data_IF_976966361941
#
_entry.id   IF_976966361941
#
_cell.length_a   1.000
_cell.length_b   1.000
_cell.length_c   1.000
_cell.angle_alpha   90.00
_cell.angle_beta   90.00
_cell.angle_gamma   90.00
#
_symmetry.space_group_name_H-M   'P 1'
#
loop_
_entity.id
_entity.type
_entity.pdbx_description
1 polymer ?
#
# COMPACT_ATOMS: atom_id res chain seq x y z
N UNK A 1 41.98 -10.29 37.04
CA UNK A 1 41.19 -9.41 36.40
C UNK A 1 40.22 -10.41 35.65
N UNK A 2 39.36 -10.67 36.31
CA UNK A 2 38.49 -11.29 35.56
C UNK A 2 37.59 -11.15 34.14
N UNK A 3 37.92 -11.21 32.72
CA UNK A 3 37.18 -10.73 31.88
C UNK A 3 36.08 -11.07 32.02
N UNK A 4 35.22 -10.07 32.58
CA UNK A 4 33.37 -10.50 32.32
C UNK A 4 33.20 -10.36 30.62
N UNK A 5 33.19 -11.32 30.19
CA UNK A 5 32.36 -11.37 28.79
C UNK A 5 30.97 -11.43 29.09
N UNK A 6 30.77 -10.36 27.88
CA UNK A 6 28.82 -9.55 28.10
C UNK A 6 28.01 -10.56 26.98
N UNK A 7 27.72 -11.53 27.98
CA UNK A 7 26.53 -12.60 27.26
C UNK A 7 25.41 -11.68 26.19
N UNK A 8 25.14 -10.85 27.14
CA UNK A 8 24.36 -9.51 26.14
C UNK A 8 24.61 -8.77 24.74
N UNK A 9 25.78 -9.42 24.76
CA UNK A 9 26.64 -8.96 23.50
C UNK A 9 27.22 -10.03 22.90
N UNK A 10 27.07 -11.19 23.01
CA UNK A 10 27.20 -12.08 22.76
C UNK A 10 26.53 -12.29 21.11
N UNK A 11 26.54 -11.97 19.93
CA UNK A 11 26.17 -12.17 18.53
C UNK A 11 25.50 -13.02 18.19
N UNK A 12 26.02 -14.37 19.20
CA UNK A 12 25.64 -16.20 19.35
C UNK A 12 24.55 -16.43 20.45
N UNK A 13 24.09 -15.76 21.19
CA UNK A 13 23.03 -16.12 22.24
C UNK A 13 22.01 -16.81 21.80
N UNK A 14 21.28 -15.94 20.62
CA UNK A 14 19.73 -16.25 20.22
C UNK A 14 20.43 -17.60 19.39
N UNK A 15 21.19 -17.96 18.79
CA UNK A 15 21.85 -18.08 17.87
C UNK A 15 21.52 -19.91 18.46
N UNK A 16 22.58 -19.49 19.50
CA UNK A 16 22.47 -20.73 20.67
C UNK A 16 21.40 -21.57 21.24
N UNK A 17 20.45 -20.69 21.57
CA UNK A 17 19.01 -20.99 21.99
C UNK A 17 18.38 -21.75 21.02
N UNK A 18 18.33 -21.14 19.79
CA UNK A 18 17.63 -21.81 18.43
C UNK A 18 18.58 -22.94 18.15
N UNK A 19 20.14 -23.56 18.30
CA UNK A 19 20.19 -24.26 17.92
C UNK A 19 20.14 -25.70 19.05
N UNK A 20 20.20 -25.33 20.30
CA UNK A 20 19.28 -26.08 21.47
C UNK A 20 18.18 -26.86 21.27
N UNK A 21 17.45 -25.58 21.07
CA UNK A 21 16.02 -26.12 20.87
C UNK A 21 15.86 -26.98 19.79
N UNK A 22 16.10 -26.41 18.36
CA UNK A 22 15.91 -27.01 17.16
C UNK A 22 16.48 -28.49 17.13
N UNK A 23 17.90 -28.73 17.92
CA UNK A 23 18.53 -29.99 17.82
C UNK A 23 17.75 -30.86 19.29
N UNK A 24 16.66 -30.53 19.86
CA UNK A 24 16.26 -31.09 20.99
C UNK A 24 17.22 -31.80 22.01
N UNK A 25 18.29 -30.83 22.19
CA UNK A 25 19.25 -31.02 23.67
C UNK A 25 18.72 -30.31 24.79
N UNK A 26 17.95 -29.38 24.68
CA UNK A 26 16.63 -28.60 25.18
C UNK A 26 15.11 -28.85 25.59
N UNK A 27 14.58 -29.95 26.37
CA UNK A 27 13.60 -30.21 27.11
C UNK A 27 13.38 -29.45 27.93
N UNK A 28 11.87 -28.74 27.68
CA UNK A 28 11.58 -27.56 29.13
C UNK A 28 11.15 -28.49 29.84
N UNK A 29 10.66 -29.82 29.98
CA UNK A 29 10.07 -30.77 30.90
C UNK A 29 11.50 -31.14 32.62
N UNK A 30 12.70 -31.36 31.20
CA UNK A 30 13.70 -32.07 31.99
C UNK A 30 15.02 -31.38 31.97
N UNK A 31 15.47 -30.31 31.15
CA UNK A 31 16.51 -30.18 30.63
C UNK A 31 16.54 -28.45 31.64
N UNK A 32 17.73 -28.27 32.38
CA UNK A 32 17.97 -27.33 33.68
C UNK A 32 19.07 -26.67 32.63
N UNK A 33 18.98 -25.27 32.22
CA UNK A 33 19.80 -24.36 31.97
C UNK A 33 20.63 -24.17 33.04
N UNK A 34 21.82 -23.76 33.76
CA UNK A 34 22.44 -23.29 34.15
C UNK A 34 23.33 -22.18 33.60
N UNK A 35 23.33 -21.27 34.46
CA UNK A 35 23.79 -20.26 34.31
C UNK A 35 25.35 -20.04 34.94
N UNK A 36 26.72 -19.76 34.09
CA UNK A 36 27.67 -19.88 35.79
C UNK A 36 27.73 -17.87 36.08
N UNK A 37 28.25 -18.20 37.39
CA UNK A 37 28.82 -17.08 38.13
C UNK A 37 29.29 -15.72 37.62
N UNK A 38 28.93 -15.01 37.02
CA UNK A 38 29.50 -13.82 36.21
C UNK A 38 28.66 -13.02 35.18
N UNK A 39 27.46 -13.79 34.63
CA UNK A 39 26.76 -13.38 33.86
C UNK A 39 25.86 -12.98 34.39
N UNK A 40 25.79 -11.41 35.27
CA UNK A 40 24.29 -10.78 35.84
C UNK A 40 23.88 -10.00 34.93
N UNK A 41 23.98 -10.22 33.84
CA UNK A 41 23.26 -9.00 33.17
C UNK A 41 21.77 -9.12 31.72
N UNK A 42 21.56 -10.29 31.85
CA UNK A 42 20.74 -10.97 31.30
C UNK A 42 19.88 -11.39 32.19
N UNK A 43 18.09 -11.02 32.06
CA UNK A 43 17.14 -12.27 32.57
C UNK A 43 16.78 -13.71 32.07
N UNK A 44 17.47 -14.60 33.14
CA UNK A 44 17.37 -16.01 33.19
C UNK A 44 16.29 -16.73 32.65
N UNK A 45 15.31 -16.00 33.08
CA UNK A 45 13.69 -16.61 32.94
C UNK A 45 13.47 -15.93 31.42
N UNK A 46 13.44 -14.96 30.53
CA UNK A 46 13.55 -14.82 29.37
C UNK A 46 14.74 -15.66 28.58
N UNK A 47 15.79 -16.22 29.25
CA UNK A 47 16.44 -17.30 28.07
C UNK A 47 15.77 -18.26 28.36
N UNK A 48 15.48 -18.91 29.27
CA UNK A 48 14.42 -20.56 29.62
C UNK A 48 13.07 -20.26 28.85
N UNK A 49 12.39 -19.15 28.63
CA UNK A 49 11.55 -18.58 28.15
C UNK A 49 10.95 -18.66 26.66
N UNK A 50 12.36 -18.72 26.28
CA UNK A 50 12.47 -18.13 24.66
C UNK A 50 12.89 -19.62 24.49
N UNK A 51 13.74 -20.15 24.94
CA UNK A 51 13.81 -21.68 24.84
C UNK A 51 13.52 -22.54 24.39
N UNK A 52 12.20 -22.24 25.60
CA UNK A 52 11.04 -22.94 25.65
C UNK A 52 9.98 -22.94 24.27
N UNK A 53 9.90 -21.63 24.47
CA UNK A 53 8.82 -20.90 23.22
C UNK A 53 9.41 -21.63 21.97
N UNK A 54 10.98 -21.54 21.20
CA UNK A 54 11.46 -22.31 20.15
C UNK A 54 11.51 -23.75 20.24
N UNK A 55 11.40 -24.33 21.14
CA UNK A 55 11.33 -25.77 21.37
C UNK A 55 10.51 -26.39 20.96
N UNK A 56 8.78 -25.51 21.43
CA UNK A 56 7.30 -25.74 21.09
C UNK A 56 6.74 -25.31 19.47
N UNK A 57 7.61 -24.35 19.45
CA UNK A 57 7.14 -23.72 17.96
C UNK A 57 7.74 -24.33 16.74
N UNK A 58 9.06 -25.11 16.77
CA UNK A 58 9.52 -25.48 15.94
C UNK A 58 10.03 -27.18 16.59
N UNK A 59 8.81 -28.27 16.29
CA UNK A 59 8.96 -29.45 16.84
C UNK A 59 10.47 -30.16 15.91
N UNK A 60 11.37 -30.53 16.74
CA UNK A 60 12.33 -30.94 15.62
C UNK A 60 12.18 -32.34 15.57
N UNK A 61 11.19 -32.98 14.95
CA UNK A 61 10.88 -34.40 14.36
C UNK A 61 10.33 -33.88 12.79
N UNK A 62 9.83 -35.35 12.22
CA UNK A 62 9.83 -35.21 11.07
C UNK A 62 8.50 -33.86 10.79
N UNK A 63 8.47 -33.10 9.80
CA UNK A 63 8.04 -32.38 9.48
C UNK A 63 7.67 -33.44 8.74
N UNK A 64 5.56 -33.38 8.96
CA UNK A 64 5.33 -34.33 7.64
C UNK A 64 5.31 -33.29 6.32
N UNK A 65 6.06 -33.56 6.35
CA UNK A 65 6.64 -33.02 4.49
C UNK A 65 4.94 -33.79 3.19
N UNK A 66 4.16 -32.87 3.09
CA UNK A 66 3.40 -33.35 2.02
C UNK A 66 3.50 -33.34 0.84
N UNK A 67 3.54 -34.58 0.36
CA UNK A 67 4.17 -35.01 -0.92
C UNK A 67 4.06 -33.54 -1.83
N UNK A 68 2.67 -32.62 -1.77
CA UNK A 68 2.51 -31.36 -2.80
C UNK A 68 3.84 -30.54 -2.56
N UNK A 69 4.52 -30.81 -1.66
CA UNK A 69 5.41 -29.65 -1.45
C UNK A 69 6.88 -29.52 -2.27
N UNK A 70 7.13 -31.08 -2.19
CA UNK A 70 8.24 -31.64 -3.23
C UNK A 70 8.49 -30.93 -4.72
N UNK A 71 6.84 -30.67 -4.93
CA UNK A 71 6.58 -30.35 -6.46
C UNK A 71 7.00 -28.69 -6.63
N UNK A 72 7.25 -28.46 -5.72
CA UNK A 72 7.33 -26.62 -5.30
C UNK A 72 8.72 -26.34 -4.90
N UNK A 73 8.98 -24.83 -5.45
CA UNK A 73 10.56 -24.60 -4.46
C UNK A 73 10.40 -24.61 -2.90
N UNK A 74 11.49 -24.41 -2.60
CA UNK A 74 11.36 -24.43 -1.06
C UNK A 74 10.55 -22.97 -0.31
N UNK A 75 9.98 -23.48 0.52
CA UNK A 75 9.27 -21.72 1.17
C UNK A 75 8.96 -21.99 2.54
N UNK A 76 8.67 -21.24 3.47
CA UNK A 76 8.80 -21.24 4.98
C UNK A 76 7.62 -21.71 5.59
N UNK A 77 7.82 -22.64 6.20
CA UNK A 77 6.09 -22.96 7.12
C UNK A 77 6.46 -22.77 8.75
N UNK A 78 6.99 -22.25 8.79
CA UNK A 78 7.38 -21.70 9.99
C UNK A 78 8.10 -20.83 10.46
N UNK A 79 8.15 -19.44 11.21
CA UNK A 79 8.63 -18.37 11.60
C UNK A 79 8.49 -17.98 12.88
N UNK A 80 9.82 -17.18 13.40
CA UNK A 80 9.86 -16.80 14.21
C UNK A 80 10.42 -15.71 14.26
N UNK A 81 10.11 -14.49 14.78
CA UNK A 81 10.07 -13.55 14.76
C UNK A 81 10.79 -12.60 16.24
N UNK A 82 12.03 -12.75 16.47
CA UNK A 82 12.20 -12.39 17.97
C UNK A 82 13.30 -11.06 17.80
N UNK A 83 12.41 -10.22 18.39
CA UNK A 83 12.76 -8.29 18.37
C UNK A 83 13.40 -8.44 19.86
N UNK A 84 14.05 -7.44 19.95
CA UNK A 84 14.68 -6.64 20.98
C UNK A 84 15.23 -8.02 21.98
N UNK A 85 15.67 -8.69 22.20
CA UNK A 85 15.87 -10.15 23.04
C UNK A 85 17.24 -9.29 23.74
N UNK A 86 17.20 -9.66 25.20
CA UNK A 86 18.46 -9.20 25.80
C UNK A 86 18.12 -7.57 26.22
N UNK A 87 17.56 -6.86 25.75
CA UNK A 87 17.36 -5.38 25.32
C UNK A 87 16.20 -5.06 26.28
N UNK A 88 16.10 -4.34 27.45
CA UNK A 88 15.21 -3.85 28.38
C UNK A 88 14.74 -2.66 28.09
N UNK A 89 13.50 -2.20 28.27
CA UNK A 89 13.16 -0.69 27.99
C UNK A 89 13.08 -0.20 26.44
N UNK A 90 13.69 -0.65 25.40
CA UNK A 90 13.87 -0.18 24.00
C UNK A 90 12.69 0.35 23.64
N UNK A 91 13.34 1.59 23.14
CA UNK A 91 11.59 1.93 22.37
C UNK A 91 11.49 2.37 21.33
N UNK A 92 12.43 1.08 20.56
CA UNK A 92 12.45 1.29 18.76
C UNK A 92 13.28 -0.20 18.99
N UNK A 93 13.09 -0.72 17.32
CA UNK A 93 13.43 -2.19 17.24
C UNK A 93 14.91 -1.82 16.66
N UNK A 94 16.03 -2.38 17.37
CA UNK A 94 17.16 -2.80 17.41
C UNK A 94 17.84 -3.65 16.72
N UNK A 95 16.93 -5.09 17.59
CA UNK A 95 17.92 -6.07 16.60
C UNK A 95 16.37 -6.80 16.42
N UNK A 96 16.43 -7.64 15.60
CA UNK A 96 15.31 -9.05 15.18
C UNK A 96 16.30 -10.26 14.59
N UNK A 97 15.76 -11.07 14.96
CA UNK A 97 16.47 -12.81 14.88
C UNK A 97 14.95 -13.01 14.15
N UNK A 98 15.02 -13.35 12.76
CA UNK A 98 13.83 -14.70 12.16
C UNK A 98 14.72 -16.13 11.83
N UNK A 99 14.03 -16.83 13.18
CA UNK A 99 14.04 -18.17 12.79
C UNK A 99 13.10 -18.49 12.31
N UNK A 100 13.59 -19.52 10.92
CA UNK A 100 12.19 -20.02 10.05
C UNK A 100 12.67 -21.44 9.46
N UNK A 101 11.87 -22.46 9.37
CA UNK A 101 12.09 -23.67 9.17
C UNK A 101 11.38 -24.00 7.73
N UNK A 102 11.76 -24.47 6.37
CA UNK A 102 11.50 -24.49 5.06
C UNK A 102 10.74 -25.92 4.80
N UNK A 103 9.93 -25.62 4.03
CA UNK A 103 9.30 -26.94 3.39
C UNK A 103 9.81 -28.07 3.16
N UNK A 104 11.37 -28.35 3.45
CA UNK A 104 12.01 -29.35 2.77
C UNK A 104 12.71 -29.61 4.64
N UNK A 105 12.49 -28.53 5.24
CA UNK A 105 12.89 -29.05 6.65
C UNK A 105 14.36 -28.84 6.99
N UNK A 106 14.70 -27.68 6.38
CA UNK A 106 15.70 -26.81 6.49
C UNK A 106 15.64 -26.11 7.65
N UNK A 107 16.19 -25.62 8.50
CA UNK A 107 16.01 -24.73 9.60
C UNK A 107 17.08 -23.51 9.42
N UNK A 108 16.68 -21.92 9.75
CA UNK A 108 17.78 -20.45 9.66
C UNK A 108 17.89 -19.96 10.56
N UNK A 109 18.48 -18.57 10.87
CA UNK A 109 18.61 -17.85 11.47
C UNK A 109 19.58 -16.59 10.83
N UNK A 110 18.69 -15.82 10.91
CA UNK A 110 18.96 -14.58 10.68
C UNK A 110 19.01 -13.19 11.01
N UNK A 111 19.53 -12.28 11.25
CA UNK A 111 19.83 -11.44 11.84
C UNK A 111 19.67 -9.96 11.07
N UNK A 112 18.86 -9.53 11.56
CA UNK A 112 18.58 -8.06 11.27
C UNK A 112 19.00 -6.60 12.54
N UNK A 113 19.17 -5.65 11.94
CA UNK A 113 19.73 -4.34 13.02
C UNK A 113 18.87 -3.10 12.19
N UNK A 114 17.80 -3.64 11.81
CA UNK A 114 16.86 -2.14 11.39
C UNK A 114 15.10 -2.68 11.63
N UNK A 115 14.57 -1.44 11.73
CA UNK A 115 13.28 -1.91 12.19
C UNK A 115 12.34 -2.31 10.60
N UNK A 116 13.02 -1.76 9.31
CA UNK A 116 12.58 -1.65 7.57
C UNK A 116 12.62 -3.03 7.75
N UNK A 117 14.21 -4.25 8.27
CA UNK A 117 13.93 -5.56 8.19
C UNK A 117 12.79 -6.30 8.07
N UNK A 118 11.84 -5.79 8.93
CA UNK A 118 9.99 -6.30 9.10
C UNK A 118 9.54 -6.46 8.13
N UNK A 119 10.15 -4.82 7.11
CA UNK A 119 8.95 -5.36 6.09
C UNK A 119 9.15 -6.24 4.98
N UNK A 120 10.87 -7.02 5.00
CA UNK A 120 11.31 -7.86 4.08
C UNK A 120 10.28 -9.32 4.61
N UNK A 121 10.64 -9.22 5.75
CA UNK A 121 10.00 -10.94 6.95
C UNK A 121 8.98 -11.00 6.72
N UNK A 122 8.48 -9.41 6.44
CA UNK A 122 6.19 -9.76 6.59
C UNK A 122 5.84 -10.09 5.03
N UNK A 123 6.96 -9.71 4.03
CA UNK A 123 7.00 -10.14 2.23
C UNK A 123 6.93 -11.11 2.66
N UNK A 124 7.60 -12.06 2.74
CA UNK A 124 8.49 -13.47 2.92
C UNK A 124 7.06 -14.01 3.06
N UNK A 125 6.84 -14.02 5.02
CA UNK A 125 5.79 -14.85 5.38
C UNK A 125 4.81 -14.83 4.94
N UNK A 126 3.88 -13.67 4.19
CA UNK A 126 3.07 -13.74 3.75
C UNK A 126 2.69 -14.30 2.51
N UNK A 127 3.89 -13.79 1.34
CA UNK A 127 4.34 -14.39 0.15
C UNK A 127 3.75 -15.77 0.16
N UNK A 128 4.84 -16.48 0.93
CA UNK A 128 4.77 -18.33 1.44
C UNK A 128 4.07 -18.49 2.23
N UNK A 129 3.19 -17.98 2.82
CA UNK A 129 1.86 -18.35 3.71
C UNK A 129 0.90 -18.53 2.94
N UNK A 130 0.61 -17.61 1.85
CA UNK A 130 -0.13 -18.15 0.65
C UNK A 130 -0.34 -19.26 -0.26
N UNK A 131 1.25 -19.75 0.01
CA UNK A 131 1.32 -21.23 -0.83
C UNK A 131 1.10 -22.09 0.13
N UNK A 132 1.19 -22.10 1.53
CA UNK A 132 0.99 -22.71 2.56
C UNK A 132 -0.13 -23.74 2.81
N UNK A 133 -0.99 -22.18 2.81
CA UNK A 133 -2.34 -22.27 3.18
C UNK A 133 -2.67 -21.97 4.90
N UNK A 134 -1.04 -22.26 5.61
CA UNK A 134 -2.06 -22.42 7.17
C UNK A 134 -2.66 -21.21 7.69
N UNK A 135 -2.64 -20.71 8.82
CA UNK A 135 -3.22 -19.96 9.93
C UNK A 135 -1.65 -19.36 10.13
N UNK A 136 -2.26 -17.97 10.53
CA UNK A 136 -1.25 -17.29 11.22
C UNK A 136 -0.05 -17.61 12.23
N UNK A 137 -0.97 -18.21 13.43
CA UNK A 137 -0.69 -18.66 14.85
C UNK A 137 0.15 -20.03 14.50
N UNK A 138 0.10 -20.95 13.01
CA UNK A 138 0.73 -22.34 12.54
C UNK A 138 1.92 -21.73 12.11
N UNK A 139 1.88 -20.10 11.68
CA UNK A 139 3.18 -20.16 10.68
C UNK A 139 4.12 -19.08 10.96
N UNK A 140 3.56 -18.64 12.35
CA UNK A 140 4.62 -17.00 12.59
C UNK A 140 4.03 -17.11 13.53
N UNK A 141 5.11 -16.61 14.80
CA UNK A 141 5.26 -16.07 16.14
C UNK A 141 6.28 -15.15 16.34
N UNK A 142 5.91 -14.03 17.01
CA UNK A 142 6.44 -12.72 17.33
C UNK A 142 7.10 -12.83 18.73
N UNK A 143 8.03 -12.44 19.27
CA UNK A 143 8.62 -12.93 20.61
C UNK A 143 9.33 -11.36 20.99
N UNK A 144 8.42 -10.46 22.02
CA UNK A 144 8.96 -9.42 22.35
C UNK A 144 9.31 -9.44 23.81
N UNK A 145 10.37 -8.32 24.29
CA UNK A 145 10.71 -8.42 25.51
C UNK A 145 9.51 -7.58 26.43
N UNK A 146 9.49 -8.04 27.73
CA UNK A 146 8.76 -7.22 28.66
C UNK A 146 9.83 -6.50 29.38
N UNK A 147 8.76 -4.99 29.46
CA UNK A 147 7.46 -4.91 29.48
C UNK A 147 7.14 -4.89 28.15
N UNK A 148 5.50 -5.18 28.14
CA UNK A 148 4.97 -5.48 26.61
C UNK A 148 4.78 -3.80 26.11
N UNK A 149 5.68 -3.27 25.40
CA UNK A 149 5.15 -1.60 24.76
C UNK A 149 4.18 -1.84 23.57
N UNK A 150 3.51 -0.52 23.44
CA UNK A 150 2.55 -0.56 22.80
C UNK A 150 3.25 -0.83 20.90
N UNK A 151 4.13 -0.38 20.24
CA UNK A 151 4.63 -1.07 19.32
C UNK A 151 4.73 -2.01 19.06
N UNK A 152 5.64 -2.70 20.07
CA UNK A 152 5.56 -4.01 19.91
C UNK A 152 3.92 -5.31 19.49
N UNK A 153 3.19 -4.77 20.36
CA UNK A 153 1.59 -4.95 20.11
C UNK A 153 1.38 -4.41 18.54
N UNK A 154 1.31 -3.40 17.83
CA UNK A 154 1.47 -3.01 16.45
C UNK A 154 1.89 -3.39 15.61
N UNK A 155 3.33 -4.48 15.87
CA UNK A 155 3.86 -5.33 14.87
C UNK A 155 2.93 -6.07 14.87
N UNK A 156 2.83 -7.25 15.94
CA UNK A 156 2.20 -8.46 15.48
C UNK A 156 0.92 -7.76 15.38
N UNK A 157 -0.01 -7.29 15.67
CA UNK A 157 -1.04 -7.31 14.99
C UNK A 157 -1.15 -7.05 13.27
N UNK A 158 0.04 -6.28 13.05
CA UNK A 158 0.58 -5.83 11.60
C UNK A 158 0.72 -7.07 10.93
N UNK A 159 1.41 -7.77 11.47
CA UNK A 159 1.81 -9.37 10.46
C UNK A 159 0.82 -10.36 10.29
N UNK A 160 -0.11 -9.89 11.77
CA UNK A 160 -1.43 -10.95 11.91
C UNK A 160 -2.60 -10.65 10.73
N UNK A 161 -3.30 -8.80 10.72
CA UNK A 161 -4.09 -8.41 9.93
C UNK A 161 -3.54 -8.83 8.71
N UNK A 162 -2.54 -8.37 8.28
CA UNK A 162 -1.82 -8.71 7.43
C UNK A 162 -1.85 -9.78 6.46
N UNK A 163 -1.49 -10.88 7.26
CA UNK A 163 -1.10 -12.38 6.83
C UNK A 163 -2.98 -12.82 6.32
N UNK A 164 -3.35 -12.65 7.66
CA UNK A 164 -4.78 -12.81 7.30
C UNK A 164 -5.54 -12.45 5.92
N UNK A 165 -5.85 -11.30 5.92
CA UNK A 165 -6.36 -10.69 4.72
C UNK A 165 -5.45 -11.36 3.41
N UNK A 166 -4.20 -11.15 3.32
CA UNK A 166 -3.61 -11.67 1.92
C UNK A 166 -4.18 -13.22 1.58
N UNK A 167 -3.49 -14.09 2.67
CA UNK A 167 -4.02 -15.63 2.45
C UNK A 167 -5.19 -16.52 2.74
N UNK A 168 -6.23 -15.35 2.82
CA UNK A 168 -7.51 -15.84 2.82
C UNK A 168 -7.91 -16.86 1.36
N UNK A 169 -8.66 -17.61 1.27
CA UNK A 169 -8.34 -18.38 0.72
C UNK A 169 -9.93 -17.89 -0.44
N UNK A 170 -9.92 -17.30 -1.60
CA UNK A 170 -11.05 -16.50 -2.25
C UNK A 170 -10.79 -15.86 -3.55
N UNK A 171 -11.48 -16.42 -4.52
CA UNK A 171 -11.97 -15.10 -5.66
C UNK A 171 -10.50 -15.24 -6.29
N UNK A 172 -11.15 -14.82 -7.77
CA UNK A 172 -9.81 -14.35 -8.85
C UNK A 172 -9.83 -12.90 -8.93
N UNK A 173 -10.16 -12.42 -7.54
CA UNK A 173 -10.06 -10.96 -7.71
C UNK A 173 -9.00 -10.58 -6.52
N UNK A 174 -8.11 -9.83 -7.09
CA UNK A 174 -6.45 -8.98 -6.49
C UNK A 174 -7.16 -9.02 -4.73
N UNK A 175 -5.78 -8.94 -3.83
CA UNK A 175 -6.12 -8.17 -2.78
C UNK A 175 -5.13 -7.26 -2.41
N UNK A 176 -5.43 -5.93 -2.13
CA UNK A 176 -4.29 -5.04 -1.86
C UNK A 176 -4.31 -4.68 -0.05
N UNK A 177 -3.50 -4.63 0.55
CA UNK A 177 -3.63 -4.77 1.51
C UNK A 177 -2.07 -3.29 2.27
N UNK A 178 -2.66 -1.93 2.66
CA UNK A 178 -1.81 -1.40 3.07
C UNK A 178 -1.27 -1.15 4.61
N UNK A 179 -0.42 -1.85 4.95
CA UNK A 179 -0.29 -1.35 6.61
C UNK A 179 0.96 -0.18 6.59
N UNK A 180 1.10 0.09 7.73
CA UNK A 180 2.17 1.01 8.58
C UNK A 180 3.63 -0.13 9.26
N UNK A 181 4.36 -0.02 8.86
CA UNK A 181 5.69 -0.26 9.62
C UNK A 181 6.45 0.03 9.65
N UNK A 182 6.90 0.50 11.13
CA UNK A 182 7.91 1.96 11.39
C UNK A 182 7.40 2.87 10.72
N UNK A 183 8.35 3.68 10.12
CA UNK A 183 8.35 4.76 9.25
C UNK A 183 7.98 4.51 7.58
N UNK A 184 8.01 3.31 7.46
CA UNK A 184 7.71 3.10 6.10
C UNK A 184 5.52 2.73 6.01
N UNK A 185 5.35 3.20 4.52
CA UNK A 185 4.50 2.49 3.90
C UNK A 185 4.24 1.14 3.66
N UNK A 186 3.68 0.19 3.79
CA UNK A 186 3.90 -1.29 2.78
C UNK A 186 2.72 -1.49 2.48
N UNK A 187 2.88 -1.61 1.11
CA UNK A 187 1.65 -2.21 0.41
C UNK A 187 1.84 -3.91 0.10
N UNK A 188 1.02 -4.56 0.49
CA UNK A 188 0.96 -5.75 -0.24
C UNK A 188 -0.07 -6.29 -1.07
N UNK A 189 0.31 -6.93 -2.50
CA UNK A 189 -0.44 -6.76 -3.24
C UNK A 189 -0.24 -8.84 -3.61
N UNK A 190 -1.78 -9.07 -3.95
CA UNK A 190 -1.97 -10.36 -4.16
C UNK A 190 -2.42 -10.95 -5.61
N UNK A 191 -2.15 -11.62 -6.92
CA UNK A 191 -2.98 -11.34 -7.58
C UNK A 191 -2.79 -13.15 -8.03
N UNK A 192 -3.71 -14.06 -7.66
CA UNK A 192 -3.53 -15.16 -7.55
C UNK A 192 -2.54 -15.58 -7.29
N UNK A 193 -1.69 -16.54 -7.22
CA UNK A 193 -0.05 -16.97 -6.71
C UNK A 193 0.89 -15.79 -5.96
N UNK A 194 0.46 -14.86 -7.33
CA UNK A 194 1.93 -13.86 -7.06
C UNK A 194 1.56 -12.80 -5.97
N UNK A 195 2.42 -12.80 -4.63
CA UNK A 195 2.27 -11.44 -3.57
C UNK A 195 3.95 -10.69 -4.39
N UNK A 196 3.20 -9.31 -3.99
CA UNK A 196 4.33 -8.52 -4.61
C UNK A 196 3.97 -7.56 -3.02
N UNK A 197 5.20 -6.94 -3.00
CA UNK A 197 5.44 -6.07 -1.66
C UNK A 197 5.95 -4.53 -1.93
N UNK A 198 5.48 -3.21 -2.18
CA UNK A 198 5.71 -1.90 -2.68
C UNK A 198 6.19 -1.81 -0.91
N UNK A 199 7.25 -0.49 -0.77
CA UNK A 199 7.48 0.09 0.00
C UNK A 199 7.56 1.39 -0.53
N UNK A 200 7.10 2.21 0.79
CA UNK A 200 7.55 4.02 0.75
C UNK A 200 7.85 4.61 1.78
N UNK A 201 8.72 5.68 1.60
CA UNK A 201 8.55 6.45 2.44
C UNK A 201 7.37 7.45 3.31
N UNK A 202 6.30 7.95 2.00
CA UNK A 202 5.26 8.51 2.55
C UNK A 202 4.16 8.17 2.27
N UNK A 203 2.63 8.21 2.67
CA UNK A 203 1.79 8.25 1.98
C UNK A 203 0.94 8.69 0.86
N UNK A 204 1.47 9.83 0.82
CA UNK A 204 1.43 10.29 -0.92
C UNK A 204 2.29 9.39 -2.35
N UNK A 205 3.27 8.80 -1.91
CA UNK A 205 3.99 8.07 -2.90
C UNK A 205 3.50 6.51 -3.07
N UNK A 206 2.83 6.67 -1.61
CA UNK A 206 1.93 5.09 -1.66
C UNK A 206 0.48 5.19 -2.94
N UNK A 207 0.08 6.32 -2.39
CA UNK A 207 -0.78 6.34 -3.28
C UNK A 207 -0.87 6.70 -4.57
N UNK A 208 0.09 7.38 -4.99
CA UNK A 208 0.49 8.03 -6.69
C UNK A 208 0.79 6.02 -7.36
N UNK A 209 1.82 5.30 -6.74
CA UNK A 209 2.49 3.92 -6.66
C UNK A 209 0.85 3.44 -7.22
N UNK A 210 -0.29 3.44 -6.34
CA UNK A 210 -1.02 2.80 -6.44
C UNK A 210 -2.11 3.18 -7.31
N UNK A 211 -2.06 4.53 -7.43
CA UNK A 211 -2.99 5.04 -8.36
C UNK A 211 -2.71 4.89 -10.18
N UNK A 212 -1.01 4.60 -9.99
CA UNK A 212 -0.45 4.00 -11.51
C UNK A 212 -0.13 2.70 -11.66
N UNK A 213 -1.29 1.90 -10.77
CA UNK A 213 -1.19 0.50 -11.13
C UNK A 213 -2.48 -0.12 -10.27
N UNK A 214 -3.49 0.43 -11.06
CA UNK A 214 -4.48 -0.08 -10.71
C UNK A 214 -4.69 -1.53 -11.37
N UNK A 215 -5.92 -2.50 -10.85
CA UNK A 215 -5.64 -4.10 -11.12
C UNK A 215 -7.33 -3.79 -11.54
N UNK A 216 -7.84 -5.45 -12.40
CA UNK A 216 -9.01 -5.56 -13.04
C UNK A 216 -10.10 -5.47 -11.72
N UNK A 217 -9.53 -6.26 -11.14
CA UNK A 217 -10.65 -6.02 -9.68
C UNK A 217 -10.10 -6.32 -8.73
N UNK A 218 -10.15 -5.34 -7.56
CA UNK A 218 -9.54 -5.66 -6.52
C UNK A 218 -9.96 -5.39 -4.96
N UNK A 219 -9.93 -6.01 -4.14
CA UNK A 219 -10.05 -5.87 -2.25
C UNK A 219 -9.08 -5.10 -1.91
N UNK A 220 -9.60 -4.19 -1.25
CA UNK A 220 -8.94 -3.29 -0.47
C UNK A 220 -8.85 -3.40 1.23
N UNK A 221 -7.77 -3.49 1.84
CA UNK A 221 -8.03 -3.25 3.16
C UNK A 221 -6.52 -2.34 3.81
N UNK A 222 -7.15 -1.89 4.72
CA UNK A 222 -5.98 -0.61 5.86
C UNK A 222 -5.71 -1.50 6.99
N UNK A 223 -4.50 -0.97 7.69
CA UNK A 223 -4.35 -1.86 9.48
C UNK A 223 -3.60 -1.26 9.81
N UNK A 224 -3.66 -0.31 10.68
CA UNK A 224 -2.95 0.47 11.76
C UNK A 224 -3.55 1.27 12.65
N UNK A 225 -2.58 1.77 13.23
CA UNK A 225 -2.82 3.25 14.15
C UNK A 225 -2.93 4.57 13.88
N UNK A 226 -2.57 4.43 12.29
CA UNK A 226 -2.30 5.84 11.97
C UNK A 226 -3.70 6.21 11.30
N UNK A 227 -4.30 7.53 11.35
CA UNK A 227 -5.29 8.35 11.15
C UNK A 227 -5.75 8.25 9.30
N UNK A 228 -4.38 8.28 8.05
CA UNK A 228 -4.75 8.37 7.44
C UNK A 228 -4.91 7.08 6.56
N UNK A 229 -4.50 5.73 7.54
CA UNK A 229 -4.86 4.44 6.89
C UNK A 229 -5.98 4.06 7.54
N UNK A 230 -6.62 4.47 8.57
CA UNK A 230 -8.11 4.34 9.20
C UNK A 230 -9.50 5.24 8.45
N UNK A 231 -8.82 6.70 7.50
CA UNK A 231 -9.46 7.42 6.65
C UNK A 231 -9.53 6.63 5.26
N UNK A 232 -8.49 5.72 5.05
CA UNK A 232 -8.54 4.84 3.73
C UNK A 232 -9.38 3.73 4.02
N UNK A 233 -9.46 3.07 5.22
CA UNK A 233 -10.57 1.84 5.53
C UNK A 233 -11.80 2.34 5.64
N UNK A 234 -11.93 3.37 6.17
CA UNK A 234 -13.42 4.19 6.43
C UNK A 234 -13.65 4.35 4.69
N UNK A 235 -12.82 5.14 4.07
CA UNK A 235 -13.35 5.52 2.66
C UNK A 235 -13.86 4.60 1.82
N UNK A 236 -12.71 3.66 1.63
CA UNK A 236 -13.41 1.79 1.63
C UNK A 236 -15.18 1.13 2.12
N UNK A 237 -15.02 1.30 3.19
CA UNK A 237 -16.13 1.32 4.27
C UNK A 237 -17.79 1.87 3.67
N UNK A 238 -17.52 3.21 3.62
CA UNK A 238 -18.36 3.93 3.20
C UNK A 238 -19.16 3.43 1.65
N UNK A 239 -17.88 3.54 0.31
CA UNK A 239 -17.86 3.61 -0.95
C UNK A 239 -19.63 2.66 -1.00
N UNK A 240 -19.83 3.39 -2.42
CA UNK A 240 -21.17 2.55 -2.82
C UNK A 240 -20.40 1.49 -3.64
N UNK A 241 -21.00 0.32 -3.81
CA UNK A 241 -20.29 -0.72 -4.72
C UNK A 241 -20.77 -1.03 -5.69
N UNK A 242 -20.07 -0.52 -6.64
CA UNK A 242 -20.71 -0.68 -8.41
C UNK A 242 -20.77 0.89 -8.85
N UNK A 243 -20.09 1.54 -7.87
CA UNK A 243 -20.34 2.90 -8.13
C UNK A 243 -18.92 3.93 -8.47
N UNK A 244 -18.74 4.67 -8.63
CA UNK A 244 -17.35 6.01 -8.48
C UNK A 244 -17.69 6.68 -7.09
N UNK A 245 -17.14 6.44 -6.13
CA UNK A 245 -17.52 7.54 -5.19
C UNK A 245 -15.92 8.76 -5.09
N UNK A 246 -16.07 9.59 -5.28
CA UNK A 246 -15.28 10.65 -4.91
C UNK A 246 -15.56 11.07 -3.29
N UNK A 247 -14.13 10.86 -2.83
CA UNK A 247 -13.55 11.68 -1.10
C UNK A 247 -12.69 12.65 -1.25
N UNK A 248 -13.22 13.89 -0.98
CA UNK A 248 -11.85 15.04 -0.96
C UNK A 248 -11.64 15.60 0.24
N UNK A 249 -10.41 15.73 0.93
CA UNK A 249 -10.06 16.78 2.06
C UNK A 249 -8.89 17.86 1.88
N UNK A 250 -9.53 18.90 2.69
CA UNK A 250 -8.32 19.58 2.97
C UNK A 250 -7.59 19.84 3.83
N UNK A 251 -6.44 19.64 3.32
CA UNK A 251 -5.33 19.91 4.49
C UNK A 251 -4.33 20.87 4.49
N UNK A 252 -4.60 22.01 5.03
CA UNK A 252 -3.41 23.17 4.72
C UNK A 252 -4.06 23.85 3.91
N UNK A 253 -2.47 23.90 2.88
CA UNK A 253 -3.17 24.52 1.51
C UNK A 253 -3.33 23.52 -0.08
N UNK A 254 -3.55 21.93 0.52
CA UNK A 254 -3.46 21.09 -0.42
C UNK A 254 -4.75 20.15 -0.12
N UNK A 255 -5.86 20.33 -0.93
CA UNK A 255 -6.49 19.40 -1.68
C UNK A 255 -6.08 17.78 -1.94
N UNK A 256 -6.40 16.90 -0.98
CA UNK A 256 -6.46 15.07 -1.24
C UNK A 256 -7.99 15.28 -2.32
N UNK A 257 -7.80 14.19 -3.56
CA UNK A 257 -9.30 13.71 -3.84
C UNK A 257 -8.70 11.96 -4.01
N UNK A 258 -9.69 11.31 -3.66
CA UNK A 258 -9.45 9.81 -3.84
C UNK A 258 -10.70 9.51 -4.21
N UNK A 259 -10.75 9.08 -5.51
CA UNK A 259 -11.34 8.61 -6.18
C UNK A 259 -11.52 6.72 -6.42
N UNK A 260 -12.67 6.23 -5.85
CA UNK A 260 -12.75 5.11 -5.62
C UNK A 260 -13.68 4.57 -6.69
N UNK A 261 -13.38 3.86 -7.82
CA UNK A 261 -14.30 3.69 -8.96
C UNK A 261 -14.81 1.67 -8.61
N UNK A 262 -15.78 1.72 -9.55
CA UNK A 262 -16.51 0.00 -9.85
C UNK A 262 -15.89 -1.21 -9.75
N UNK A 263 -14.89 -0.85 -9.69
CA UNK A 263 -13.71 -2.20 -9.62
C UNK A 263 -13.03 -1.94 -8.47
N UNK A 264 -13.18 -1.08 -7.34
CA UNK A 264 -12.78 -0.57 -6.00
C UNK A 264 -11.00 -0.14 -6.07
N UNK A 265 -10.58 0.32 -7.25
CA UNK A 265 -9.33 0.90 -7.45
C UNK A 265 -9.80 2.00 -7.32
N UNK A 266 -8.48 2.93 -6.73
CA UNK A 266 -8.66 4.09 -5.87
C UNK A 266 -7.45 4.73 -6.98
N UNK A 267 -7.97 6.15 -7.28
CA UNK A 267 -6.64 7.15 -7.63
C UNK A 267 -6.81 8.34 -7.36
N UNK A 268 -5.82 9.05 -6.37
CA UNK A 268 -5.76 9.99 -5.70
C UNK A 268 -5.05 11.09 -6.37
N UNK A 269 -5.93 12.45 -6.18
CA UNK A 269 -5.08 13.45 -6.87
C UNK A 269 -5.20 14.56 -5.81
N UNK A 270 -3.73 15.08 -5.78
CA UNK A 270 -3.40 15.93 -4.97
C UNK A 270 -2.87 17.38 -5.74
N UNK A 271 -4.14 18.43 -5.50
CA UNK A 271 -4.45 19.61 -5.89
C UNK A 271 -4.30 20.70 -4.83
N UNK A 272 -4.28 22.12 -5.45
CA UNK A 272 -3.92 23.34 -4.22
C UNK A 272 -5.21 23.23 -3.88
N UNK A 273 -5.70 23.87 -2.52
CA UNK A 273 -6.84 24.10 -1.70
C UNK A 273 -7.70 25.14 -2.68
N UNK A 274 -7.25 26.19 -3.21
CA UNK A 274 -7.33 27.47 -3.72
C UNK A 274 -8.06 26.89 -5.07
N UNK A 275 -7.67 25.97 -5.54
CA UNK A 275 -8.09 25.12 -7.03
C UNK A 275 -9.43 24.02 -6.39
N UNK A 276 -9.72 23.87 -5.45
CA UNK A 276 -10.52 23.29 -5.26
C UNK A 276 -11.85 23.54 -6.17
N UNK A 277 -12.77 24.47 -5.88
CA UNK A 277 -13.99 24.75 -6.86
C UNK A 277 -13.83 23.79 -8.22
N UNK A 278 -12.66 24.23 -8.61
CA UNK A 278 -12.29 24.02 -10.54
C UNK A 278 -12.24 22.53 -10.26
N UNK A 279 -11.89 22.27 -9.41
CA UNK A 279 -11.29 20.66 -9.47
C UNK A 279 -12.37 19.72 -9.63
N UNK A 280 -13.13 20.15 -8.25
CA UNK A 280 -14.80 19.29 -8.49
C UNK A 280 -15.26 19.77 -9.48
N UNK A 281 -15.45 20.94 -9.93
CA UNK A 281 -16.43 21.24 -11.52
C UNK A 281 -15.79 20.31 -13.11
N UNK A 282 -14.47 20.30 -12.80
CA UNK A 282 -14.02 19.54 -13.64
C UNK A 282 -13.84 17.82 -13.41
N UNK A 283 -13.81 17.64 -12.88
CA UNK A 283 -13.84 15.95 -11.98
C UNK A 283 -15.35 15.44 -12.30
N UNK A 284 -15.85 16.23 -11.99
CA UNK A 284 -17.75 15.79 -11.75
C UNK A 284 -17.61 16.02 -13.73
N UNK A 285 -17.52 16.46 -14.36
CA UNK A 285 -17.09 16.83 -16.02
C UNK A 285 -16.96 15.43 -16.36
N UNK A 286 -15.79 15.24 -15.69
CA UNK A 286 -15.08 14.04 -16.41
C UNK A 286 -15.70 12.72 -16.18
N UNK A 287 -16.19 13.22 -14.28
CA UNK A 287 -17.01 11.44 -13.99
C UNK A 287 -18.39 10.99 -14.95
N UNK A 288 -18.82 12.10 -15.29
CA UNK A 288 -20.21 11.96 -16.01
C UNK A 288 -20.26 11.67 -17.72
N UNK A 289 -18.90 12.12 -18.21
CA UNK A 289 -18.10 12.03 -19.69
C UNK A 289 -17.73 10.39 -19.82
N UNK A 290 -17.11 9.98 -18.64
CA UNK A 290 -16.41 8.31 -18.75
C UNK A 290 -18.24 7.90 -18.48
N UNK A 291 -18.94 8.27 -17.63
CA UNK A 291 -20.02 7.36 -17.49
C UNK A 291 -20.95 7.18 -18.80
N UNK A 292 -21.11 7.98 -19.25
CA UNK A 292 -21.64 8.05 -20.56
C UNK A 292 -21.36 6.94 -21.12
N UNK A 293 -20.09 6.98 -21.84
CA UNK A 293 -19.11 6.05 -22.86
C UNK A 293 -19.34 4.98 -21.97
N UNK A 294 -19.37 4.53 -21.00
CA UNK A 294 -19.82 3.40 -20.23
C UNK A 294 -21.15 2.66 -20.30
N UNK A 295 -21.75 3.55 -20.80
CA UNK A 295 -23.51 3.03 -20.86
C UNK A 295 -23.73 2.78 -22.43
N UNK A 296 -22.50 3.51 -23.48
CA UNK A 296 -22.91 2.91 -24.37
C UNK A 296 -21.92 1.74 -25.20
N UNK A 297 -21.19 1.46 -24.38
CA UNK A 297 -20.54 -0.04 -24.44
C UNK A 297 -21.51 -0.85 -24.05
N UNK A 298 -22.10 -1.61 -24.99
CA UNK A 298 -23.40 -2.70 -24.45
C UNK A 298 -23.05 -3.88 -23.40
N UNK A 299 -22.18 -4.15 -22.74
CA UNK A 299 -22.11 -5.36 -22.22
C UNK A 299 -21.60 -5.43 -20.30
N UNK A 300 -22.09 -4.46 -20.17
CA UNK A 300 -22.02 -4.04 -18.35
C UNK A 300 -22.81 -3.62 -17.67
N UNK A 301 -23.76 -4.69 -17.41
CA UNK A 301 -25.05 -4.26 -16.56
C UNK A 301 -24.75 -4.28 -14.71
N UNK A 302 -23.09 -3.68 -14.66
CA UNK A 302 -22.76 -3.92 -13.21
C UNK A 302 -22.45 -2.79 -12.78
N UNK A 303 -23.15 -1.10 -13.24
CA UNK A 303 -22.29 0.17 -12.81
C UNK A 303 -23.78 0.93 -12.55
N UNK A 304 -23.95 0.63 -10.82
CA UNK A 304 -24.63 1.70 -10.28
C UNK A 304 -24.46 3.44 -10.69
N UNK A 305 -25.55 3.96 -11.33
CA UNK A 305 -25.30 5.22 -12.05
C UNK A 305 -25.08 6.89 -10.99
N UNK A 306 -24.85 6.14 -10.32
CA UNK A 306 -24.43 7.70 -9.04
C UNK A 306 -22.72 7.45 -9.05
N UNK A 307 -22.97 9.06 -9.17
CA UNK A 307 -21.78 9.13 -8.74
C UNK A 307 -21.71 9.83 -7.20
N UNK A 308 -21.12 9.57 -6.13
CA UNK A 308 -21.29 10.55 -4.78
C UNK A 308 -19.82 11.33 -4.34
N UNK A 309 -20.08 12.58 -4.12
CA UNK A 309 -19.03 13.03 -4.21
C UNK A 309 -19.04 13.67 -1.97
N UNK A 310 -18.20 13.08 -1.58
CA UNK A 310 -18.03 12.93 0.18
C UNK A 310 -16.87 14.09 0.70
N UNK A 311 -17.37 14.96 1.15
CA UNK A 311 -16.40 15.64 2.21
C UNK A 311 -15.92 14.61 3.40
N UNK A 312 -14.33 14.89 3.65
CA UNK A 312 -13.58 14.14 4.41
C UNK A 312 -13.26 15.10 5.69
N UNK A 313 -13.85 14.95 6.76
CA UNK A 313 -13.19 15.77 7.70
C UNK A 313 -12.54 15.04 8.88
N UNK A 314 -11.53 15.70 9.74
CA UNK A 314 -11.15 14.81 10.98
C UNK A 314 -11.61 16.01 12.24
N UNK A 315 -11.99 15.74 13.22
CA UNK A 315 -12.29 16.02 14.68
C UNK A 315 -10.89 16.82 15.04
N UNK A 316 -10.93 16.94 16.21
CA UNK A 316 -9.84 17.01 17.17
C UNK A 316 -9.13 15.64 17.69
N UNK A 317 -9.82 15.08 17.89
CA UNK A 317 -9.29 13.51 17.97
C UNK A 317 -8.82 12.45 16.85
N UNK A 318 -8.51 13.15 15.80
CA UNK A 318 -8.46 11.82 14.04
C UNK A 318 -9.46 11.56 13.95
N UNK A 319 -10.68 11.14 14.46
CA UNK A 319 -11.69 10.39 14.15
C UNK A 319 -11.83 11.41 12.61
N UNK A 320 -12.65 10.30 11.38
CA UNK A 320 -13.08 10.68 10.35
C UNK A 320 -14.38 10.90 10.57
N UNK A 321 -15.07 11.75 9.78
CA UNK A 321 -16.40 11.89 9.48
C UNK A 321 -17.05 12.30 8.07
N UNK A 322 -17.56 12.00 7.35
CA UNK A 322 -18.09 12.42 5.88
C UNK A 322 -19.21 12.77 5.73
N UNK A 323 -18.94 13.95 5.09
CA UNK A 323 -20.64 14.64 4.91
C UNK A 323 -20.79 14.44 3.56
N UNK A 324 -22.23 14.26 2.86
CA UNK A 324 -22.54 13.91 1.42
C UNK A 324 -22.75 15.62 0.68
N UNK A 325 -21.86 15.71 -0.52
CA UNK A 325 -22.03 17.03 -1.17
C UNK A 325 -21.88 16.90 -2.62
N UNK A 326 -22.60 15.75 -2.86
CA UNK A 326 -23.38 15.17 -4.21
C UNK A 326 -23.71 16.41 -4.59
N UNK A 327 -25.33 16.53 -4.50
CA UNK A 327 -26.32 17.77 -4.73
C UNK A 327 -25.32 19.28 -5.03
N UNK A 328 -24.47 19.69 -3.70
CA UNK A 328 -23.73 20.96 -3.72
C UNK A 328 -22.60 21.14 -5.19
N UNK A 329 -21.94 19.91 -5.25
CA UNK A 329 -20.92 20.05 -6.50
C UNK A 329 -21.91 19.83 -7.81
N UNK A 330 -23.42 19.73 -7.80
CA UNK A 330 -23.89 19.44 -9.03
C UNK A 330 -24.30 20.86 -9.71
N UNK A 331 -25.10 21.80 -8.22
CA UNK A 331 -25.34 22.84 -8.28
C UNK A 331 -24.64 23.58 -8.95
N UNK A 332 -22.87 23.60 -7.83
CA UNK A 332 -21.57 24.36 -8.61
C UNK A 332 -21.60 24.22 -9.80
N UNK A 333 -21.33 22.69 -10.56
CA UNK A 333 -21.49 22.37 -12.00
C UNK A 333 -22.21 22.86 -12.95
N UNK A 334 -23.43 22.94 -12.53
CA UNK A 334 -24.52 24.15 -13.68
C UNK A 334 -24.27 25.70 -13.57
N UNK A 335 -23.81 25.87 -12.55
CA UNK A 335 -23.41 27.71 -12.21
C UNK A 335 -22.39 28.02 -13.11
N UNK A 336 -21.33 27.37 -13.23
CA UNK A 336 -20.02 27.37 -13.53
C UNK A 336 -19.40 26.65 -14.39
N UNK A 337 -20.34 25.60 -15.03
CA UNK A 337 -19.26 25.17 -16.21
C UNK A 337 -19.30 25.88 -17.69
N UNK A 338 -20.75 26.85 -17.89
CA UNK A 338 -20.06 27.67 -18.99
C UNK A 338 -19.31 28.40 -19.52
N UNK A 339 -18.72 28.78 -18.03
CA UNK A 339 -17.46 30.56 -18.04
C UNK A 339 -16.28 30.01 -17.66
N UNK A 340 -15.41 28.05 -17.98
CA UNK A 340 -14.34 27.61 -18.04
C UNK A 340 -14.48 26.76 -19.17
N UNK A 341 -13.42 26.67 -19.88
CA UNK A 341 -12.86 25.82 -20.75
C UNK A 341 -11.90 24.70 -20.12
N UNK A 342 -12.54 23.32 -20.25
CA UNK A 342 -11.46 21.83 -19.90
C UNK A 342 -10.76 21.82 -21.09
N UNK A 343 -10.15 20.49 -21.15
CA UNK A 343 -9.23 19.88 -21.59
C UNK A 343 -9.42 18.73 -22.38
N UNK A 344 -9.75 18.10 -22.79
CA UNK A 344 -10.20 16.86 -23.61
C UNK A 344 -8.84 16.38 -24.04
N UNK A 345 -8.74 14.61 -24.11
CA UNK A 345 -7.64 13.97 -24.10
C UNK A 345 -8.37 13.13 -25.64
N UNK A 346 -7.60 13.03 -26.39
CA UNK A 346 -7.82 11.63 -27.31
C UNK A 346 -6.34 10.35 -27.34
N UNK A 347 -6.35 9.62 -27.24
CA UNK A 347 -5.57 8.42 -26.74
C UNK A 347 -5.56 7.48 -27.63
N UNK A 348 -4.40 7.27 -28.69
CA UNK A 348 -4.16 5.98 -29.17
C UNK A 348 -2.94 4.54 -28.43
N UNK A 349 -3.73 3.52 -28.17
CA UNK A 349 -2.27 2.97 -27.25
C UNK A 349 -2.28 1.99 -28.21
N UNK A 350 -2.74 1.17 -29.18
CA UNK A 350 -2.37 0.13 -30.20
C UNK A 350 -2.27 1.03 -31.35
N UNK A 351 -1.54 1.64 -31.82
CA UNK A 351 -1.52 2.11 -33.15
C UNK A 351 -0.04 2.29 -33.05
N UNK A 352 0.80 1.81 -32.59
CA UNK A 352 2.31 1.67 -32.51
C UNK A 352 2.97 1.38 -31.13
N UNK A 353 4.32 1.66 -30.92
CA UNK A 353 5.14 1.31 -29.79
C UNK A 353 5.01 1.67 -28.54
N UNK A 354 4.15 3.19 -28.66
CA UNK A 354 4.05 4.32 -27.76
C UNK A 354 2.92 4.56 -27.77
N UNK A 355 1.86 4.73 -26.55
CA UNK A 355 0.93 5.53 -27.03
C UNK A 355 0.97 7.08 -26.66
N UNK A 356 -0.19 7.14 -27.64
CA UNK A 356 0.19 8.97 -28.03
C UNK A 356 -0.81 9.38 -27.72
N UNK A 357 -0.80 10.92 -27.63
CA UNK A 357 -1.74 11.84 -26.68
C UNK A 357 -2.08 12.84 -28.18
N UNK A 358 -3.16 13.40 -28.13
CA UNK A 358 -3.85 14.22 -28.88
C UNK A 358 -4.79 15.36 -27.79
N UNK A 359 -4.51 16.49 -27.89
CA UNK A 359 -4.95 17.43 -26.84
C UNK A 359 -6.21 18.17 -27.15
N UNK A 360 -6.99 18.42 -26.55
CA UNK A 360 -7.71 20.06 -26.89
C UNK A 360 -8.19 20.69 -26.73
N UNK A 361 -8.41 21.55 -26.37
CA UNK A 361 -9.47 22.68 -25.28
C UNK A 361 -10.88 22.52 -25.82
N UNK A 362 -11.73 22.50 -24.90
CA UNK A 362 -13.03 22.23 -25.75
C UNK A 362 -14.25 23.30 -26.18
N UNK A 363 -14.23 22.21 -26.75
CA UNK A 363 -14.78 23.28 -28.36
C UNK A 363 -13.63 23.32 -29.63
N UNK A 364 -12.17 23.27 -29.09
CA UNK A 364 -11.11 23.78 -30.00
C UNK A 364 -10.81 22.44 -31.23
N UNK A 365 -9.83 22.67 -31.98
CA UNK A 365 -9.42 21.79 -32.69
C UNK A 365 -8.18 20.83 -31.88
N UNK A 366 -7.89 19.50 -32.32
CA UNK A 366 -7.26 18.60 -31.80
C UNK A 366 -5.86 19.06 -32.15
N UNK A 367 -4.85 18.88 -31.10
CA UNK A 367 -2.92 18.83 -31.81
C UNK A 367 -2.74 17.33 -32.50
N UNK A 368 -1.84 17.82 -32.94
CA UNK A 368 -1.11 16.54 -33.63
C UNK A 368 -0.73 15.95 -31.95
N UNK A 369 -0.71 14.56 -32.58
CA UNK A 369 -0.16 13.45 -31.41
C UNK A 369 1.27 13.70 -31.02
N UNK A 370 1.02 13.40 -29.53
CA UNK A 370 2.37 14.03 -29.07
C UNK A 370 2.51 12.63 -27.94
N UNK A 371 4.01 12.19 -27.33
CA UNK A 371 4.17 11.52 -26.49
C UNK A 371 3.87 12.29 -24.94
N UNK A 372 3.46 11.14 -24.04
CA UNK A 372 3.12 12.12 -22.71
C UNK A 372 3.59 12.69 -22.23
N UNK A 373 5.08 12.88 -22.43
CA UNK A 373 6.32 13.93 -21.83
C UNK A 373 5.81 15.33 -22.18
N UNK A 374 5.48 15.58 -23.88
CA UNK A 374 5.33 16.43 -24.55
C UNK A 374 3.68 17.15 -24.54
N UNK A 375 2.64 16.49 -23.33
CA UNK A 375 1.80 17.26 -22.98
C UNK A 375 1.49 18.64 -21.75
N UNK A 376 2.25 18.52 -20.68
CA UNK A 376 2.13 19.51 -20.69
C UNK A 376 3.20 21.09 -21.31
N UNK A 377 3.97 20.27 -21.87
CA UNK A 377 4.52 22.15 -23.27
C UNK A 377 3.39 22.76 -23.79
N UNK A 378 2.59 21.44 -24.10
CA UNK A 378 1.82 21.98 -25.45
C UNK A 378 0.45 23.02 -24.33
N UNK A 379 0.06 22.06 -23.33
CA UNK A 379 -0.83 22.87 -22.44
C UNK A 379 -0.29 24.10 -21.73
N UNK A 380 0.88 24.03 -21.97
CA UNK A 380 1.68 25.88 -21.43
C UNK A 380 1.46 26.95 -22.36
N UNK A 381 1.93 26.33 -23.55
CA UNK A 381 1.80 27.03 -24.94
C UNK A 381 0.11 27.59 -24.90
N UNK A 382 -0.49 26.31 -24.94
CA UNK A 382 -2.14 27.01 -24.70
C UNK A 382 -2.54 28.04 -24.05
N UNK A 383 -2.48 27.97 -22.46
CA UNK A 383 -2.38 28.67 -21.61
C UNK A 383 -1.72 30.14 -21.52
N UNK A 384 -0.43 30.15 -22.19
CA UNK A 384 0.25 31.84 -22.52
C UNK A 384 -0.94 32.42 -23.24
N UNK A 385 -1.69 31.67 -24.23
CA UNK A 385 -2.28 32.22 -25.36
C UNK A 385 -3.73 32.62 -25.38
N UNK A 386 -3.92 31.91 -23.92
CA UNK A 386 -5.84 31.75 -23.68
C UNK A 386 -5.61 31.86 -22.22
N UNK A 387 -5.79 32.34 -21.18
CA UNK A 387 -5.59 32.69 -19.71
C UNK A 387 -6.92 32.00 -18.96
N UNK A 388 -8.01 31.99 -19.92
CA UNK A 388 -9.22 31.29 -19.27
C UNK A 388 -8.92 29.75 -19.58
N UNK A 389 -8.22 29.08 -19.89
CA UNK A 389 -7.73 27.77 -20.36
C UNK A 389 -7.34 27.43 -18.45
N UNK A 390 -8.47 26.29 -17.96
CA UNK A 390 -7.81 25.43 -17.25
C UNK A 390 -7.36 24.31 -17.56
N UNK A 391 -5.93 24.02 -16.92
CA UNK A 391 -5.64 22.95 -17.50
C UNK A 391 -5.82 21.04 -16.84
N UNK A 392 -7.10 20.96 -16.60
CA UNK A 392 -7.81 19.97 -15.79
C UNK A 392 -8.51 19.16 -17.00
N UNK A 393 -8.21 17.86 -16.90
CA UNK A 393 -9.08 17.01 -17.94
C UNK A 393 -10.18 16.55 -17.55
N UNK A 394 -11.26 16.79 -18.72
CA UNK A 394 -12.40 16.93 -18.54
C UNK A 394 -13.29 15.99 -19.62
N UNK A 395 -12.23 15.44 -20.37
CA UNK A 395 -12.70 14.24 -20.99
C UNK A 395 -11.77 13.15 -21.54
N UNK A 396 -11.55 11.98 -21.94
CA UNK A 396 -10.56 11.01 -22.51
C UNK A 396 -11.61 10.11 -23.60
N UNK A 397 -10.84 10.10 -24.51
CA UNK A 397 -11.67 9.56 -25.62
C UNK A 397 -10.73 8.33 -26.28
N UNK A 398 -10.60 7.15 -26.54
CA UNK A 398 -9.67 6.24 -26.80
C UNK A 398 -10.02 6.13 -28.50
N UNK A 399 -8.89 6.07 -29.17
CA UNK A 399 -8.93 6.10 -30.97
C UNK A 399 -9.15 4.50 -31.04
N UNK A 400 -8.68 3.64 -30.19
CA UNK A 400 -7.81 1.80 -30.32
C UNK A 400 -8.50 1.51 -29.17
N UNK A 401 -10.29 1.18 -28.81
CA UNK A 401 -10.41 0.16 -28.04
C UNK A 401 -10.58 -0.98 -28.23
N UNK A 402 -9.47 -1.77 -27.33
CA UNK A 402 -9.58 -3.27 -27.28
C UNK A 402 -10.21 -3.83 -26.69
N UNK A 403 -10.63 -5.36 -26.64
CA UNK A 403 -12.01 -5.89 -25.63
C UNK A 403 -11.24 -6.02 -24.32
N UNK A 404 -9.46 -6.03 -24.22
CA UNK A 404 -9.63 -6.20 -22.90
C UNK A 404 -9.36 -4.76 -22.30
N UNK A 405 -9.28 -3.51 -22.80
CA UNK A 405 -9.47 -2.31 -21.92
C UNK A 405 -10.87 -2.35 -21.88
N UNK A 406 -12.19 -2.56 -22.95
CA UNK A 406 -13.28 -2.89 -21.74
C UNK A 406 -13.12 -3.18 -20.97
N UNK A 407 -12.53 -4.69 -20.88
CA UNK A 407 -13.11 -4.87 -19.60
C UNK A 407 -12.70 -4.35 -18.17
N UNK A 408 -11.74 -3.34 -18.15
CA UNK A 408 -11.42 -2.51 -17.23
C UNK A 408 -11.97 -1.54 -16.63
N UNK A 409 -13.80 -1.52 -17.26
CA UNK A 409 -14.65 -0.29 -17.09
C UNK A 409 -14.15 0.76 -17.00
N UNK A 410 -14.42 2.02 -16.06
CA UNK A 410 -14.02 3.52 -15.53
C UNK A 410 -11.88 3.40 -15.51
N UNK A 411 -11.31 2.38 -15.18
CA UNK A 411 -10.04 2.66 -14.50
C UNK A 411 -8.97 2.69 -15.54
N UNK A 412 -9.33 2.44 -16.91
CA UNK A 412 -8.44 2.81 -18.21
C UNK A 412 -8.81 4.40 -18.00
N UNK A 413 -9.89 5.03 -18.16
CA UNK A 413 -9.77 6.25 -18.00
C UNK A 413 -9.61 7.22 -17.16
N UNK A 414 -10.22 6.54 -15.93
CA UNK A 414 -9.03 7.36 -14.32
C UNK A 414 -7.61 7.32 -14.29
N UNK A 415 -7.13 6.03 -14.95
CA UNK A 415 -5.89 5.87 -15.03
C UNK A 415 -4.49 7.30 -15.92
N UNK A 416 -5.70 7.15 -17.07
CA UNK A 416 -5.38 8.16 -18.14
C UNK A 416 -5.21 9.50 -17.42
N UNK A 417 -6.07 10.01 -17.16
CA UNK A 417 -6.49 11.20 -16.22
C UNK A 417 -5.50 11.66 -15.45
N UNK A 418 -5.47 10.91 -14.54
CA UNK A 418 -4.49 10.36 -13.57
C UNK A 418 -3.09 10.66 -14.06
N UNK A 419 -2.35 9.95 -15.32
CA UNK A 419 -1.29 10.07 -15.82
C UNK A 419 -0.62 11.30 -16.74
N UNK A 420 -2.03 12.23 -17.07
CA UNK A 420 -1.83 13.70 -17.27
C UNK A 420 -1.56 14.41 -16.62
N UNK A 421 -2.28 14.19 -15.45
CA UNK A 421 -2.29 15.36 -14.60
C UNK A 421 -1.06 15.21 -13.77
N UNK A 422 -0.74 13.70 -13.63
CA UNK A 422 0.50 13.50 -12.80
C UNK A 422 1.54 14.68 -13.73
N UNK A 423 1.75 14.54 -14.51
CA UNK A 423 2.38 14.76 -15.37
C UNK A 423 2.70 16.73 -15.69
N UNK A 424 1.02 17.03 -15.56
CA UNK A 424 1.18 18.94 -15.91
C UNK A 424 1.91 18.79 -14.55
N UNK A 425 1.19 18.52 -12.60
CA UNK A 425 1.48 19.02 -11.50
C UNK A 425 3.27 18.63 -11.67
N UNK A 426 3.92 17.77 -12.23
CA UNK A 426 5.28 17.69 -12.16
C UNK A 426 6.28 18.83 -12.80
N UNK A 427 5.78 19.72 -14.47
CA UNK A 427 6.12 20.32 -14.69
C UNK A 427 6.31 21.35 -14.08
N UNK A 428 4.45 21.59 -13.75
CA UNK A 428 4.32 23.05 -13.33
C UNK A 428 5.22 23.08 -11.84
N UNK A 429 5.39 22.05 -10.99
CA UNK A 429 6.57 22.46 -9.89
C UNK A 429 7.97 22.78 -10.32
N UNK A 430 8.25 22.08 -11.46
CA UNK A 430 9.61 22.26 -12.10
C UNK A 430 9.80 23.74 -12.10
N UNK A 431 9.22 23.84 -12.94
CA UNK A 431 8.88 25.46 -13.84
C UNK A 431 8.49 26.61 -12.82
N UNK A 432 8.29 26.34 -11.54
CA UNK A 432 8.15 27.20 -10.40
C UNK A 432 9.37 27.63 -9.55
N UNK A 433 10.50 26.84 -10.08
CA UNK A 433 11.46 26.42 -8.85
C UNK A 433 12.72 26.94 -10.01
N UNK A 434 12.75 27.66 -10.75
CA UNK A 434 14.75 28.56 -11.35
C UNK A 434 14.42 29.80 -10.15
N UNK A 435 15.57 29.52 -9.28
CA UNK A 435 15.78 30.75 -7.92
C UNK A 435 15.82 30.35 -6.62
N UNK A 436 15.78 29.01 -6.14
CA UNK A 436 16.09 29.11 -4.55
C UNK A 436 17.05 27.74 -4.45
N UNK A 437 18.19 27.84 -4.95
CA UNK A 437 19.72 27.12 -4.68
C UNK A 437 20.30 27.65 -4.37
N UNK A 438 20.30 28.51 -3.00
CA UNK A 438 21.64 28.90 -2.07
C UNK A 438 21.14 29.02 -1.00
N UNK A 439 21.91 28.80 -0.08
CA UNK A 439 22.28 28.29 1.75
C UNK A 439 20.91 27.70 2.15
N UNK A 440 21.50 26.70 3.31
CA UNK A 440 22.58 26.77 4.04
C UNK A 440 22.72 25.13 4.44
N UNK A 441 23.99 24.37 4.65
CA UNK A 441 24.41 23.63 5.89
C UNK A 441 23.32 22.96 6.86
#
# INVERSE_FOLDING_TARGET
MSHSTLLKTEKGLVRLLAWTAINRIFNSRFSRIKFQSGYSRINQNSVIELTGRISGFFPGGEVHLKNEYFLKPPFNIANMIIVNFGIENAEEVRTVHHLYQTSWGESYIDEYSAAEDLVSILGTIVSEGAISGRGFDESCMIVTPEPFKKHYKEIEQTFRDAYEFITKSGDRTALRCIVRLGNRIVTITRQGDQVSVGVDADFARCLTRISLHPLDDVVYSSFGSDPRLQALAEIFRIRKRNSITAVYEENGKRLFLHLVNERDNIFTFIKRSDEKENTLIFLLEFLKNVMRRMRGADGQRRINESIRILELAFDRFGKASFEDRTRRAEETYLVKFKSRKGVTARIARNTGTETRYAIAVQGGALSRCMSLKGVPGYLMSLRASDRSLIPMITDVEFIDVGAEVERLGSTHYLLEKYRIELMIDIIEKQTIRPGSYRERT
#
